data_IF_309519159891
#
_entry.id   IF_309519159891
#
_cell.length_a   1.000
_cell.length_b   1.000
_cell.length_c   1.000
_cell.angle_alpha   90.00
_cell.angle_beta   90.00
_cell.angle_gamma   90.00
#
_symmetry.space_group_name_H-M   'P 1'
#
loop_
_entity.id
_entity.type
_entity.pdbx_description
1 polymer ?
#
# COMPACT_ATOMS: atom_id res chain seq x y z
N UNK A 1 -0.54 16.52 -5.96
CA UNK A 1 0.06 15.98 -5.01
C UNK A 1 -0.20 14.73 -4.32
N UNK A 2 0.39 13.28 -4.60
CA UNK A 2 -0.20 11.98 -4.18
C UNK A 2 0.82 11.63 -3.23
N UNK A 3 0.22 10.68 -2.42
CA UNK A 3 0.49 9.81 -1.06
C UNK A 3 -0.06 7.76 -2.01
N UNK A 4 1.08 6.96 -2.03
CA UNK A 4 0.57 6.16 -2.32
C UNK A 4 0.51 5.25 -0.55
N UNK A 5 -0.59 3.97 -0.84
CA UNK A 5 -1.30 3.34 0.10
C UNK A 5 -0.82 1.98 -0.76
N UNK A 6 0.23 0.87 -0.30
CA UNK A 6 0.24 -0.24 -1.22
C UNK A 6 0.22 -1.64 -0.31
N UNK A 7 -0.79 -2.37 0.27
CA UNK A 7 -1.19 -3.49 0.88
C UNK A 7 -0.86 -5.00 0.21
N UNK A 8 -0.54 -5.56 0.95
CA UNK A 8 0.44 -6.77 0.33
C UNK A 8 -1.15 -7.95 0.37
N UNK A 9 -0.20 -9.70 0.68
CA UNK A 9 -1.38 -9.97 0.50
C UNK A 9 -2.57 -10.23 1.18
N UNK A 10 -3.49 -11.13 1.15
CA UNK A 10 -4.69 -10.84 1.75
C UNK A 10 -5.39 -10.03 2.06
N UNK A 11 -4.60 -8.71 2.34
CA UNK A 11 -5.25 -7.54 2.99
C UNK A 11 -6.86 -6.98 1.95
N UNK A 12 -6.73 -7.36 0.97
CA UNK A 12 -7.76 -7.60 0.15
C UNK A 12 -9.24 -8.06 1.25
N UNK A 13 -8.92 -9.13 2.19
CA UNK A 13 -9.96 -9.74 2.81
C UNK A 13 -10.52 -8.70 4.32
N UNK A 14 -9.77 -7.80 4.41
CA UNK A 14 -9.93 -6.74 5.59
C UNK A 14 -11.34 -6.27 5.49
N UNK A 15 -11.97 -6.55 6.85
CA UNK A 15 -13.47 -6.13 6.97
C UNK A 15 -14.50 -7.39 6.56
N UNK A 16 -13.80 -8.56 5.63
CA UNK A 16 -14.83 -9.89 5.85
C UNK A 16 -14.23 -10.99 7.25
N UNK A 17 -12.33 -10.88 7.26
CA UNK A 17 -11.85 -12.09 7.90
C UNK A 17 -11.89 -11.87 9.54
N UNK A 18 -11.88 -12.70 10.61
CA UNK A 18 -11.26 -12.40 11.61
C UNK A 18 -11.86 -11.15 12.30
N UNK A 19 -12.84 -10.76 11.87
CA UNK A 19 -13.50 -9.53 12.10
C UNK A 19 -13.68 -9.22 13.48
N UNK A 20 -14.02 -9.91 14.36
CA UNK A 20 -13.50 -10.15 16.00
C UNK A 20 -11.83 -9.08 16.33
N UNK A 21 -10.83 -9.38 15.34
CA UNK A 21 -9.44 -9.14 15.42
C UNK A 21 -8.94 -8.03 14.69
N UNK A 22 -9.97 -8.03 13.15
CA UNK A 22 -9.33 -6.76 12.33
C UNK A 22 -10.97 -5.74 12.16
N UNK A 23 -11.78 -6.15 12.33
CA UNK A 23 -12.82 -5.43 12.60
C UNK A 23 -13.62 -5.39 10.96
N UNK A 24 -14.99 -4.56 10.84
CA UNK A 24 -15.64 -4.80 9.73
C UNK A 24 -15.33 -3.68 9.20
N UNK A 25 -14.54 -2.96 8.88
CA UNK A 25 -14.03 -1.77 8.03
C UNK A 25 -13.56 -2.39 7.09
N UNK A 26 -13.59 -2.44 5.38
CA UNK A 26 -12.47 -2.45 4.45
C UNK A 26 -11.75 -1.30 3.76
N UNK A 27 -10.51 -1.68 3.18
CA UNK A 27 -9.82 -0.54 3.08
C UNK A 27 -10.14 0.27 1.99
N UNK A 28 -11.11 -0.32 1.16
CA UNK A 28 -11.98 0.88 0.49
C UNK A 28 -12.63 2.03 0.90
N UNK A 29 -13.27 1.66 2.52
CA UNK A 29 -14.24 2.68 2.76
C UNK A 29 -12.73 3.23 3.80
N UNK A 30 -11.71 2.73 4.32
CA UNK A 30 -10.66 3.73 4.46
C UNK A 30 -10.15 4.72 3.48
N UNK A 31 -10.10 4.58 2.32
CA UNK A 31 -9.56 5.04 1.54
C UNK A 31 -10.23 5.90 1.24
N UNK A 32 -11.89 6.24 0.93
CA UNK A 32 -13.05 7.03 0.98
C UNK A 32 -12.68 7.94 1.94
N UNK A 33 -12.75 7.05 3.51
CA UNK A 33 -12.56 8.64 4.29
C UNK A 33 -11.94 9.27 4.78
N UNK A 34 -10.20 9.01 4.12
CA UNK A 34 -8.57 9.55 3.59
C UNK A 34 -9.05 10.62 2.89
N UNK A 35 -9.61 10.34 1.45
CA UNK A 35 -10.26 11.22 0.45
C UNK A 35 -11.04 12.26 0.88
N UNK A 36 -11.89 12.21 1.84
CA UNK A 36 -12.67 13.48 2.16
C UNK A 36 -11.94 13.62 3.77
N UNK A 37 -10.88 13.26 4.16
CA UNK A 37 -10.29 14.25 5.31
C UNK A 37 -9.20 15.20 5.19
N UNK A 38 -8.49 14.61 3.33
CA UNK A 38 -7.48 15.34 2.94
C UNK A 38 -7.65 15.50 1.55
N UNK A 39 -8.39 16.35 1.31
CA UNK A 39 -9.13 16.41 0.20
C UNK A 39 -8.18 16.93 -1.07
N UNK A 40 -6.91 17.91 -0.83
CA UNK A 40 -5.73 18.25 -1.43
C UNK A 40 -4.97 17.24 -2.29
N UNK A 41 -4.66 15.78 -1.18
CA UNK A 41 -3.90 15.12 -1.24
C UNK A 41 -4.69 13.79 -1.88
N UNK A 42 -4.24 13.32 -3.33
CA UNK A 42 -4.80 12.32 -3.86
C UNK A 42 -4.12 10.96 -3.22
N UNK A 43 -4.89 9.86 -3.04
CA UNK A 43 -4.54 8.61 -2.46
C UNK A 43 -4.33 7.86 -3.77
N UNK A 44 -3.00 7.58 -3.58
CA UNK A 44 -3.36 6.13 -4.97
C UNK A 44 -3.04 5.07 -4.89
N UNK A 45 -3.88 3.73 -4.93
CA UNK A 45 -4.16 2.73 -3.75
C UNK A 45 -3.65 1.71 -4.90
N UNK A 46 -3.07 0.53 -4.09
CA UNK A 46 -3.03 -0.84 -5.09
C UNK A 46 -2.87 -1.53 -3.60
N UNK A 47 -3.76 -3.18 -3.95
CA UNK A 47 -3.47 -3.96 -3.21
C UNK A 47 -3.02 -5.12 -3.90
N UNK A 48 -2.39 -6.40 -3.64
CA UNK A 48 -1.84 -7.38 -4.58
C UNK A 48 -1.34 -8.31 -3.86
N UNK A 49 -1.67 -9.65 -4.06
CA UNK A 49 -1.49 -10.96 -3.80
C UNK A 49 -0.53 -11.31 -4.02
N UNK A 50 0.36 -10.73 -5.35
CA UNK A 50 1.70 -11.22 -6.24
C UNK A 50 2.71 -9.98 -5.87
N UNK A 51 3.96 -10.90 -5.18
CA UNK A 51 5.34 -10.19 -5.17
C UNK A 51 5.53 -9.29 -6.24
N UNK A 52 5.51 -9.71 -7.44
CA UNK A 52 6.15 -9.30 -8.81
C UNK A 52 5.33 -7.81 -8.55
N UNK A 53 3.58 -7.97 -8.67
CA UNK A 53 2.92 -6.79 -8.95
C UNK A 53 3.66 -5.40 -7.87
N UNK A 54 3.49 -6.43 -6.63
CA UNK A 54 4.18 -4.50 -5.71
C UNK A 54 5.44 -4.38 -5.47
N UNK A 55 6.03 -5.12 -5.99
CA UNK A 55 7.88 -4.75 -6.65
C UNK A 55 7.38 -3.97 -8.09
N UNK A 56 6.89 -3.88 -9.00
CA UNK A 56 6.79 -3.77 -10.07
C UNK A 56 5.93 -1.78 -9.75
N UNK A 57 4.75 -2.40 -9.24
CA UNK A 57 4.02 -0.80 -8.65
C UNK A 57 5.46 0.31 -8.08
N UNK A 58 5.81 -0.54 -7.07
CA UNK A 58 6.95 0.76 -6.29
C UNK A 58 8.43 1.26 -7.46
N UNK A 59 8.39 0.75 -8.13
CA UNK A 59 8.99 1.21 -9.44
C UNK A 59 8.07 2.53 -10.16
N UNK A 60 7.24 2.07 -10.58
CA UNK A 60 6.33 2.72 -11.03
C UNK A 60 6.34 3.99 -10.38
N UNK A 61 5.81 4.07 -9.43
CA UNK A 61 5.83 5.20 -8.17
C UNK A 61 6.93 6.38 -8.07
N UNK A 62 8.24 5.50 -7.91
CA UNK A 62 9.08 6.07 -7.68
C UNK A 62 9.94 7.11 -9.07
N UNK A 63 9.19 6.73 -10.46
CA UNK A 63 9.15 7.40 -11.73
C UNK A 63 8.40 9.00 -11.78
N UNK A 64 7.35 8.57 -10.51
CA UNK A 64 6.50 9.51 -10.50
C UNK A 64 6.49 11.24 -9.71
N UNK A 65 7.08 11.68 -10.46
CA UNK A 65 7.56 13.05 -9.19
C UNK A 65 6.48 13.58 -8.45
N UNK A 66 5.29 13.59 -8.85
CA UNK A 66 4.46 14.02 -7.58
C UNK A 66 3.88 13.12 -6.36
N UNK A 67 4.35 12.00 -6.78
CA UNK A 67 4.21 11.11 -5.95
C UNK A 67 5.38 11.26 -4.15
N UNK A 68 4.60 11.89 -3.22
CA UNK A 68 5.47 12.39 -2.18
C UNK A 68 6.39 11.25 -1.67
N UNK A 69 5.25 10.09 -1.40
CA UNK A 69 6.26 8.95 -0.88
C UNK A 69 4.54 7.83 -0.52
N UNK A 70 5.36 6.73 -0.22
CA UNK A 70 4.53 5.85 0.11
C UNK A 70 4.07 4.99 0.97
N UNK A 71 2.65 4.31 1.76
CA UNK A 71 2.43 3.88 3.23
C UNK A 71 2.58 1.93 2.39
N UNK A 72 3.10 1.62 3.17
CA UNK A 72 3.46 0.06 2.28
C UNK A 72 2.71 -0.75 3.80
N UNK A 73 2.06 -1.80 3.36
CA UNK A 73 1.68 -2.89 4.66
C UNK A 73 1.93 -4.00 3.59
N UNK A 74 3.29 -4.69 4.02
CA UNK A 74 3.68 -5.93 3.29
C UNK A 74 3.08 -7.05 3.33
N UNK A 75 2.02 -7.15 4.55
CA UNK A 75 1.36 -8.31 4.82
C UNK A 75 2.26 -9.48 5.60
N UNK A 76 1.67 -10.74 4.92
CA UNK A 76 3.04 -11.42 5.12
C UNK A 76 4.26 -11.56 4.37
N UNK A 77 4.19 -10.56 3.27
CA UNK A 77 5.76 -10.55 2.89
C UNK A 77 6.96 -9.60 3.73
N UNK A 78 5.97 -9.28 4.89
CA UNK A 78 7.00 -8.36 5.43
C UNK A 78 8.18 -9.13 6.05
N UNK A 79 7.78 -10.43 6.56
CA UNK A 79 8.87 -11.40 7.09
C UNK A 79 9.31 -12.50 6.30
N UNK A 80 8.85 -12.71 4.99
CA UNK A 80 9.27 -13.59 3.74
C UNK A 80 9.99 -12.89 2.43
N UNK A 81 9.22 -11.93 2.35
CA UNK A 81 10.11 -11.39 1.17
C UNK A 81 11.53 -10.37 0.76
N UNK A 82 12.84 -11.06 0.84
CA UNK A 82 14.19 -10.34 0.21
C UNK A 82 13.78 -9.74 -0.65
N UNK A 83 13.34 -10.05 -1.91
CA UNK A 83 12.83 -9.15 -2.86
C UNK A 83 12.00 -7.57 -3.09
N UNK A 84 11.24 -7.43 -1.96
CA UNK A 84 10.11 -6.64 -1.76
C UNK A 84 11.28 -5.63 -0.92
N UNK A 85 11.67 -6.07 0.18
CA UNK A 85 12.75 -5.38 0.98
C UNK A 85 13.43 -4.45 0.13
N UNK A 86 14.36 -5.19 -0.49
CA UNK A 86 15.67 -5.15 -1.62
C UNK A 86 14.40 -3.39 -2.85
N UNK A 87 13.50 -4.05 -2.94
CA UNK A 87 13.32 -2.67 -3.86
C UNK A 87 12.99 -1.58 -2.99
N UNK A 88 12.32 -1.44 -1.60
CA UNK A 88 12.14 -0.61 -0.88
C UNK A 88 13.49 0.07 -1.01
N UNK A 89 14.55 -0.38 -0.46
CA UNK A 89 15.89 -0.30 -0.58
C UNK A 89 16.12 0.33 -1.74
N UNK A 90 15.66 -0.02 -2.65
CA UNK A 90 16.59 0.65 -4.39
C UNK A 90 16.08 1.81 -4.57
N UNK A 91 14.13 2.41 -4.20
CA UNK A 91 13.71 3.31 -4.19
C UNK A 91 14.12 4.43 -3.72
N UNK A 92 13.86 5.74 -4.27
CA UNK A 92 14.04 7.20 -3.95
C UNK A 92 13.13 7.41 -2.96
N UNK A 93 11.83 7.11 -3.00
CA UNK A 93 10.85 8.06 -2.49
C UNK A 93 10.83 7.44 -1.07
N UNK A 94 10.55 8.34 0.05
CA UNK A 94 10.04 7.56 1.15
C UNK A 94 9.13 6.19 1.40
N UNK A 95 9.24 5.63 1.93
CA UNK A 95 8.63 4.31 2.48
C UNK A 95 8.30 4.09 3.93
N UNK A 96 7.16 4.36 4.47
CA UNK A 96 6.70 3.78 5.69
C UNK A 96 6.22 2.75 5.37
#
# INVERSE_FOLDING_TARGET
MKIAIVNGPNLNLTGSREKDVYGERTFEQLITELNHSFPKVEIVYLQSNVEGELINFLHELDEQKDVLGVLLNGGGYTHTSVALGDAVAAISKPVI
#
